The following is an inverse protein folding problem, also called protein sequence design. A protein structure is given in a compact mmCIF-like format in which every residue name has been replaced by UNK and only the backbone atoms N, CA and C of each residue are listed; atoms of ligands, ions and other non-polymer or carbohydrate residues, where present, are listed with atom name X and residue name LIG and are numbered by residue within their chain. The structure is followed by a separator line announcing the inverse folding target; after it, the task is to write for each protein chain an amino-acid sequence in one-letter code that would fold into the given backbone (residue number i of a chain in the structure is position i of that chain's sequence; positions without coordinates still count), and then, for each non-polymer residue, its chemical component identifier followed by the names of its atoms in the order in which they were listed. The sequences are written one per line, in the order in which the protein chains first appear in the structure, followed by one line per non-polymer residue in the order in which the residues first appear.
data_IF_705276490298
#
_entry.id   IF_705276490298
#
_cell.length_a   1.000
_cell.length_b   1.000
_cell.length_c   1.000
_cell.angle_alpha   90.00
_cell.angle_beta   90.00
_cell.angle_gamma   90.00
#
_symmetry.space_group_name_H-M   'P 1'
#
loop_
_entity.id
_entity.type
_entity.pdbx_description
1 polymer ?
#
# COMPACT_ATOMS: atom_id res chain seq x y z
N UNK A 1 -53.67 40.03 -46.41
CA UNK A 1 -53.49 38.92 -45.61
C UNK A 1 -55.23 39.00 -45.44
N UNK A 2 -56.22 38.00 -45.82
CA UNK A 2 -57.52 38.81 -45.83
C UNK A 2 -58.09 36.77 -45.14
N UNK A 3 -57.42 36.47 -45.23
CA UNK A 3 -57.72 34.36 -45.03
C UNK A 3 -57.35 34.11 -43.68
N UNK A 4 -58.30 33.86 -42.42
CA UNK A 4 -58.18 33.23 -41.32
C UNK A 4 -57.05 32.04 -41.26
N UNK A 5 -56.22 32.59 -40.20
CA UNK A 5 -54.86 31.54 -39.81
C UNK A 5 -54.99 30.19 -39.80
N UNK A 6 -55.71 29.08 -40.66
CA UNK A 6 -55.39 27.20 -39.58
C UNK A 6 -54.58 26.81 -39.15
N UNK A 7 -53.78 27.67 -37.40
CA UNK A 7 -52.42 26.76 -37.38
C UNK A 7 -52.60 25.69 -37.16
N UNK A 8 -53.92 25.49 -35.89
CA UNK A 8 -54.01 24.02 -35.53
C UNK A 8 -54.39 22.83 -36.85
N UNK A 9 -54.93 23.11 -37.55
CA UNK A 9 -55.43 22.15 -38.83
C UNK A 9 -53.97 21.48 -39.91
N UNK A 10 -53.19 22.69 -40.02
CA UNK A 10 -51.96 22.54 -40.49
C UNK A 10 -51.13 21.62 -39.92
N UNK A 11 -51.06 21.99 -38.63
CA UNK A 11 -49.89 20.85 -37.37
C UNK A 11 -50.53 19.60 -37.35
N UNK A 12 -51.73 19.74 -37.25
CA UNK A 12 -52.86 18.06 -37.16
C UNK A 12 -52.29 17.75 -38.67
N UNK A 13 -52.34 17.91 -39.67
CA UNK A 13 -52.45 17.73 -41.13
C UNK A 13 -50.57 17.28 -41.13
N UNK A 14 -49.62 18.00 -40.44
CA UNK A 14 -48.01 17.46 -41.27
C UNK A 14 -48.15 16.49 -39.93
N UNK A 15 -47.93 16.60 -39.22
CA UNK A 15 -48.33 15.42 -37.99
C UNK A 15 -48.88 14.24 -38.57
N UNK A 16 -50.27 13.94 -39.24
CA UNK A 16 -50.26 13.33 -39.68
C UNK A 16 -49.96 12.38 -41.10
N UNK A 17 -49.12 13.32 -41.55
CA UNK A 17 -48.67 13.04 -42.73
C UNK A 17 -47.18 12.93 -43.01
N UNK A 18 -46.63 13.10 -41.84
CA UNK A 18 -45.06 13.27 -41.79
C UNK A 18 -44.66 13.06 -40.68
N UNK A 19 -45.38 13.15 -39.48
CA UNK A 19 -44.89 12.78 -38.00
C UNK A 19 -44.48 10.62 -38.36
N UNK A 20 -44.88 10.42 -36.50
CA UNK A 20 -44.45 11.35 -35.74
C UNK A 20 -43.06 11.93 -35.52
N UNK A 21 -43.08 13.13 -35.29
CA UNK A 21 -41.76 13.81 -35.03
C UNK A 21 -41.02 14.00 -33.60
N UNK A 22 -39.91 14.20 -33.36
CA UNK A 22 -39.03 13.75 -32.03
C UNK A 22 -38.96 15.33 -31.61
N UNK A 23 -38.97 16.37 -32.03
CA UNK A 23 -39.01 17.34 -31.41
C UNK A 23 -39.51 18.78 -32.63
N UNK A 24 -40.14 20.00 -31.86
CA UNK A 24 -40.02 21.29 -32.62
C UNK A 24 -39.20 22.45 -32.47
N UNK A 25 -38.98 23.39 -33.48
CA UNK A 25 -38.65 24.43 -33.02
C UNK A 25 -39.56 25.41 -33.62
N UNK A 26 -39.63 26.38 -32.79
CA UNK A 26 -40.25 28.09 -33.19
C UNK A 26 -39.30 29.25 -33.77
N UNK A 27 -39.37 28.86 -35.15
CA UNK A 27 -38.91 29.94 -36.09
C UNK A 27 -39.35 31.83 -35.77
N UNK A 28 -38.92 32.26 -35.02
CA UNK A 28 -39.53 33.44 -34.99
C UNK A 28 -38.19 34.54 -33.82
N UNK A 29 -39.30 35.75 -33.31
CA UNK A 29 -38.22 36.45 -32.60
C UNK A 29 -38.29 36.15 -31.22
N UNK A 30 -39.38 35.07 -31.02
CA UNK A 30 -39.89 34.96 -29.41
C UNK A 30 -40.63 33.81 -29.57
N UNK A 31 -40.75 32.78 -28.62
CA UNK A 31 -41.81 31.77 -28.58
C UNK A 31 -43.32 31.43 -27.92
N UNK A 32 -43.92 32.45 -29.56
CA UNK A 32 -45.37 33.01 -28.97
C UNK A 32 -46.13 31.87 -29.36
N UNK A 33 -46.12 30.91 -29.70
CA UNK A 33 -46.87 29.70 -30.16
C UNK A 33 -46.37 28.01 -29.96
N UNK A 34 -45.82 28.17 -28.61
CA UNK A 34 -44.87 26.86 -27.92
C UNK A 34 -46.52 26.39 -27.15
N UNK A 35 -47.53 27.19 -26.18
CA UNK A 35 -48.38 26.35 -26.17
C UNK A 35 -49.79 26.12 -26.64
N UNK A 36 -50.10 26.58 -27.70
CA UNK A 36 -51.18 26.00 -28.75
C UNK A 36 -50.82 24.80 -29.52
N UNK A 37 -49.08 24.88 -30.23
CA UNK A 37 -48.55 23.95 -30.89
C UNK A 37 -48.62 22.63 -29.55
N UNK A 38 -47.94 22.45 -28.63
CA UNK A 38 -47.67 21.55 -28.04
C UNK A 38 -49.15 20.84 -27.28
N UNK A 39 -50.48 21.96 -27.48
CA UNK A 39 -51.64 21.01 -27.13
C UNK A 39 -51.82 19.94 -28.37
N UNK A 40 -51.76 20.88 -29.46
CA UNK A 40 -51.97 20.37 -30.55
C UNK A 40 -51.92 18.90 -30.83
N UNK A 41 -50.18 19.56 -30.96
CA UNK A 41 -49.15 17.64 -30.95
C UNK A 41 -49.88 16.99 -29.78
N UNK A 42 -49.62 17.22 -28.73
CA UNK A 42 -50.47 16.15 -27.61
C UNK A 42 -51.88 15.53 -28.17
N UNK A 43 -52.47 16.35 -28.38
CA UNK A 43 -53.77 15.59 -29.08
C UNK A 43 -53.95 14.75 -30.10
N UNK A 44 -52.52 14.83 -30.90
CA UNK A 44 -52.84 14.47 -32.39
C UNK A 44 -51.89 12.79 -32.28
N UNK A 45 -50.19 13.21 -31.82
CA UNK A 45 -49.28 12.06 -31.35
C UNK A 45 -49.51 11.47 -29.85
N UNK A 46 -50.64 12.13 -28.83
CA UNK A 46 -50.58 11.35 -27.70
C UNK A 46 -49.61 11.53 -26.52
N UNK A 47 -48.55 12.23 -27.05
CA UNK A 47 -47.63 12.48 -26.47
C UNK A 47 -46.76 14.39 -26.70
N UNK A 48 -46.61 14.84 -25.37
CA UNK A 48 -45.52 16.04 -25.95
C UNK A 48 -44.14 15.01 -26.01
N UNK A 49 -43.54 16.31 -27.30
CA UNK A 49 -42.24 16.51 -27.65
C UNK A 49 -41.55 17.68 -27.09
N UNK A 50 -40.10 17.59 -26.98
CA UNK A 50 -39.36 18.52 -26.78
C UNK A 50 -39.34 19.66 -27.87
N UNK A 51 -39.88 21.01 -27.05
CA UNK A 51 -40.09 22.39 -28.04
C UNK A 51 -39.22 23.65 -27.88
N UNK A 52 -38.46 23.92 -28.52
CA UNK A 52 -37.49 25.22 -28.42
C UNK A 52 -37.86 26.39 -29.27
N UNK A 53 -37.98 27.60 -29.08
CA UNK A 53 -37.92 28.47 -29.63
C UNK A 53 -36.22 29.33 -30.02
N UNK A 54 -35.95 29.44 -31.39
CA UNK A 54 -34.52 29.66 -31.96
C UNK A 54 -34.07 31.53 -31.30
N UNK A 55 -35.05 32.12 -31.36
CA UNK A 55 -35.06 33.52 -30.59
C UNK A 55 -35.81 33.65 -29.34
N UNK A 56 -35.32 34.35 -28.34
CA UNK A 56 -35.90 35.11 -27.11
C UNK A 56 -36.15 36.51 -26.81
N UNK A 57 -37.43 37.12 -26.75
CA UNK A 57 -37.43 38.63 -26.59
C UNK A 57 -36.49 38.57 -25.07
N UNK A 58 -35.42 39.99 -25.37
CA UNK A 58 -34.50 40.30 -24.24
C UNK A 58 -33.37 39.74 -24.42
N UNK A 59 -33.14 38.72 -24.85
CA UNK A 59 -31.93 38.06 -24.75
C UNK A 59 -31.07 38.37 -25.77
N UNK A 60 -30.12 37.69 -25.95
CA UNK A 60 -28.78 37.92 -26.76
C UNK A 60 -29.22 36.94 -27.93
N UNK A 61 -29.36 37.34 -29.52
CA UNK A 61 -29.77 36.29 -30.38
C UNK A 61 -28.72 35.63 -30.55
N UNK A 62 -27.27 35.32 -30.43
CA UNK A 62 -26.71 34.10 -30.66
C UNK A 62 -26.24 33.50 -29.69
N UNK A 63 -26.97 34.14 -28.40
CA UNK A 63 -26.88 32.80 -27.08
C UNK A 63 -28.17 32.13 -27.36
N UNK A 64 -29.52 33.07 -27.42
CA UNK A 64 -30.28 31.86 -27.79
C UNK A 64 -30.71 31.09 -28.48
N UNK A 65 -29.63 31.51 -30.07
CA UNK A 65 -29.86 30.24 -31.01
C UNK A 65 -28.82 28.94 -30.51
N UNK A 66 -27.68 29.61 -29.94
CA UNK A 66 -26.77 28.43 -29.39
C UNK A 66 -27.60 27.78 -27.98
N UNK A 67 -28.43 28.15 -27.21
CA UNK A 67 -29.32 27.08 -26.39
C UNK A 67 -30.06 26.46 -27.20
N UNK A 68 -30.73 26.73 -28.36
CA UNK A 68 -32.02 25.66 -29.17
C UNK A 68 -30.92 24.74 -29.81
N UNK A 69 -29.32 25.21 -30.45
CA UNK A 69 -28.84 23.81 -30.45
C UNK A 69 -28.44 23.14 -29.43
N UNK A 70 -27.76 23.64 -28.82
CA UNK A 70 -27.60 22.90 -27.17
C UNK A 70 -28.97 22.08 -26.80
N UNK A 71 -29.87 22.43 -26.68
CA UNK A 71 -31.22 21.99 -26.23
C UNK A 71 -31.27 20.50 -27.47
N UNK A 72 -31.37 21.43 -28.61
CA UNK A 72 -31.09 19.89 -29.99
C UNK A 72 -30.24 18.59 -29.87
N UNK A 73 -29.03 18.66 -29.45
CA UNK A 73 -27.98 18.16 -29.00
C UNK A 73 -28.11 17.51 -27.59
N UNK A 74 -28.66 18.30 -26.49
CA UNK A 74 -28.89 17.15 -25.39
C UNK A 74 -30.23 16.41 -25.41
N UNK A 75 -31.18 16.19 -26.46
CA UNK A 75 -32.16 15.32 -26.40
C UNK A 75 -31.98 14.54 -27.50
N UNK A 76 -31.93 14.97 -29.02
CA UNK A 76 -31.42 13.90 -29.79
C UNK A 76 -29.92 13.82 -29.90
N UNK A 77 -29.89 12.04 -30.22
CA UNK A 77 -28.76 11.61 -29.95
C UNK A 77 -27.62 11.82 -30.33
N UNK A 78 -26.08 12.40 -29.44
CA UNK A 78 -24.66 12.62 -30.33
C UNK A 78 -24.35 12.13 -31.29
N UNK A 79 -25.16 10.63 -31.67
CA UNK A 79 -24.84 10.14 -32.82
C UNK A 79 -26.01 9.83 -34.37
N UNK A 80 -26.44 11.33 -34.47
CA UNK A 80 -27.40 11.84 -35.16
C UNK A 80 -26.79 12.84 -35.88
N UNK A 81 -26.93 12.56 -37.33
CA UNK A 81 -26.42 13.63 -38.68
C UNK A 81 -27.35 14.89 -38.50
N UNK A 82 -28.30 14.95 -37.76
CA UNK A 82 -29.13 16.13 -37.65
C UNK A 82 -28.42 17.58 -37.42
N UNK A 83 -27.42 17.56 -36.88
CA UNK A 83 -26.61 18.40 -36.19
C UNK A 83 -25.15 18.55 -36.92
N UNK A 84 -24.95 19.08 -38.14
CA UNK A 84 -23.75 18.92 -38.97
C UNK A 84 -23.12 20.06 -38.38
N UNK A 85 -22.41 20.21 -37.61
CA UNK A 85 -21.57 21.57 -36.66
C UNK A 85 -20.50 21.78 -37.91
N UNK A 86 -20.05 21.08 -38.59
CA UNK A 86 -18.76 21.38 -39.57
C UNK A 86 -19.24 22.41 -40.80
N UNK A 87 -20.97 21.70 -41.09
CA UNK A 87 -21.39 22.41 -42.08
C UNK A 87 -21.96 24.05 -41.68
N UNK A 88 -22.14 24.00 -40.20
CA UNK A 88 -23.03 25.70 -40.13
C UNK A 88 -21.30 26.35 -39.62
N UNK A 89 -20.50 25.76 -39.27
CA UNK A 89 -19.27 26.90 -39.15
C UNK A 89 -18.51 26.58 -40.15
N UNK A 90 -18.90 26.21 -41.26
CA UNK A 90 -18.16 26.52 -43.06
C UNK A 90 -19.28 27.42 -43.46
N UNK A 91 -20.19 27.41 -42.94
CA UNK A 91 -20.97 28.60 -43.38
C UNK A 91 -21.23 29.89 -42.40
N UNK A 92 -20.64 29.98 -41.19
CA UNK A 92 -21.40 31.27 -40.51
C UNK A 92 -19.58 32.06 -40.13
N UNK A 93 -18.35 31.09 -40.39
CA UNK A 93 -17.02 31.72 -40.19
C UNK A 93 -16.05 31.81 -41.61
N UNK A 94 -16.69 31.58 -42.45
CA UNK A 94 -16.10 31.79 -43.77
C UNK A 94 -14.67 31.03 -43.94
N UNK A 95 -13.53 32.14 -44.18
CA UNK A 95 -12.58 31.90 -44.65
C UNK A 95 -11.46 31.31 -43.19
N UNK A 96 -11.99 31.67 -42.06
CA UNK A 96 -11.28 31.84 -40.95
C UNK A 96 -10.80 30.16 -40.44
N UNK A 97 -9.33 29.87 -40.19
CA UNK A 97 -8.73 29.08 -40.07
C UNK A 97 -9.02 28.95 -38.38
N UNK A 98 -9.66 27.21 -38.17
CA UNK A 98 -10.10 27.09 -37.08
C UNK A 98 -9.06 26.71 -36.08
N UNK A 99 -9.15 27.38 -34.89
CA UNK A 99 -7.86 27.09 -33.22
C UNK A 99 -8.16 25.76 -32.75
N UNK A 100 -7.17 24.84 -32.74
CA UNK A 100 -7.07 23.61 -32.02
C UNK A 100 -7.03 24.08 -30.56
N UNK A 101 -7.89 23.43 -29.80
CA UNK A 101 -8.03 23.30 -28.07
C UNK A 101 -7.33 22.27 -28.19
N UNK A 102 -6.20 23.08 -27.39
CA UNK A 102 -5.68 21.68 -26.58
C UNK A 102 -5.74 21.15 -24.93
N UNK A 103 -6.86 22.06 -24.17
CA UNK A 103 -6.50 22.04 -23.17
C UNK A 103 -7.76 21.55 -22.41
N UNK A 104 -8.74 20.71 -23.01
CA UNK A 104 -9.83 20.38 -22.82
C UNK A 104 -9.53 19.22 -21.55
N UNK A 105 -10.31 19.36 -20.76
CA UNK A 105 -10.15 18.38 -19.70
C UNK A 105 -10.70 17.07 -19.97
N UNK A 106 -9.84 16.01 -19.35
CA UNK A 106 -10.02 14.28 -19.94
C UNK A 106 -12.00 14.29 -19.00
N UNK A 107 -11.99 13.04 -19.76
CA UNK A 107 -13.14 12.25 -19.10
C UNK A 107 -12.95 12.30 -17.81
N UNK A 108 -14.26 12.46 -16.56
CA UNK A 108 -13.85 11.99 -15.16
C UNK A 108 -14.25 11.05 -14.99
N UNK A 109 -13.94 10.15 -15.12
CA UNK A 109 -14.03 8.36 -14.67
C UNK A 109 -14.47 8.65 -13.13
N UNK A 110 -15.41 8.15 -13.20
CA UNK A 110 -16.29 7.39 -11.69
C UNK A 110 -15.28 6.75 -10.79
N UNK A 111 -14.38 7.38 -9.42
CA UNK A 111 -13.44 6.78 -8.59
C UNK A 111 -14.40 6.41 -7.74
N UNK A 112 -15.58 6.40 -7.10
CA UNK A 112 -16.24 6.26 -5.63
C UNK A 112 -15.93 4.56 -5.91
N UNK A 113 -16.07 3.69 -6.33
CA UNK A 113 -15.44 2.53 -6.16
C UNK A 113 -13.86 2.06 -6.57
N UNK A 114 -13.56 1.18 -5.44
CA UNK A 114 -12.18 0.88 -5.41
C UNK A 114 -12.44 -0.14 -5.98
N UNK A 115 -11.77 -0.25 -7.31
CA UNK A 115 -11.60 -2.09 -7.81
C UNK A 115 -10.35 -2.92 -8.06
N UNK A 116 -9.98 -3.42 -6.49
CA UNK A 116 -8.64 -3.63 -6.22
C UNK A 116 -8.75 -4.94 -5.64
N UNK A 117 -8.49 -6.11 -5.52
CA UNK A 117 -8.56 -7.10 -4.75
C UNK A 117 -7.11 -7.97 -4.54
N UNK A 118 -6.74 -7.56 -3.46
CA UNK A 118 -5.05 -8.49 -2.85
C UNK A 118 -5.40 -9.03 -2.13
N UNK A 119 -4.65 -10.47 -2.03
CA UNK A 119 -4.45 -11.44 -0.50
C UNK A 119 -4.11 -10.35 0.44
N UNK A 120 -4.24 -10.78 1.74
CA UNK A 120 -3.64 -10.80 2.93
C UNK A 120 -2.46 -10.42 3.01
N UNK A 121 -1.19 -11.39 2.52
CA UNK A 121 -0.24 -11.83 2.86
C UNK A 121 0.47 -10.66 1.36
N UNK A 122 -0.25 -10.43 0.42
CA UNK A 122 0.21 -9.57 -0.53
C UNK A 122 0.17 -8.35 -0.17
N UNK A 123 -0.97 -7.87 0.73
CA UNK A 123 -0.90 -6.02 1.21
C UNK A 123 0.52 -6.42 2.09
N UNK A 124 0.08 -7.05 3.14
CA UNK A 124 1.40 -7.45 4.19
C UNK A 124 2.56 -7.26 3.86
N UNK A 125 2.92 -7.65 3.20
CA UNK A 125 4.39 -7.59 2.22
C UNK A 125 4.45 -6.25 1.13
N UNK A 126 3.98 -6.07 0.78
CA UNK A 126 3.51 -4.90 -0.42
C UNK A 126 3.52 -3.65 1.00
N UNK A 127 2.79 -3.55 2.28
CA UNK A 127 2.68 -2.29 2.73
C UNK A 127 3.56 -2.70 4.18
N UNK A 128 4.59 -3.53 4.24
CA UNK A 128 5.80 -3.84 5.69
C UNK A 128 6.32 -2.60 5.72
N UNK A 129 6.03 -1.76 7.00
CA UNK A 129 6.69 -0.92 7.78
C UNK A 129 7.96 -1.07 8.19
N UNK A 130 8.26 -2.35 8.99
CA UNK A 130 9.88 -2.73 8.98
C UNK A 130 11.08 -2.57 7.96
N UNK A 131 11.89 -2.05 8.17
CA UNK A 131 13.12 -2.69 7.25
C UNK A 131 14.05 -3.62 7.20
N UNK A 132 14.44 -4.10 6.25
CA UNK A 132 15.08 -5.49 6.59
C UNK A 132 16.51 -5.70 7.54
N UNK A 133 16.12 -6.52 8.31
CA UNK A 133 17.11 -6.86 9.35
C UNK A 133 18.47 -7.84 8.87
N UNK A 134 19.84 -7.15 9.08
CA UNK A 134 20.77 -7.82 8.52
C UNK A 134 20.66 -9.68 8.89
N UNK A 135 20.67 -9.69 9.64
CA UNK A 135 20.70 -11.14 10.60
C UNK A 135 19.76 -11.64 10.42
N UNK A 136 18.27 -10.58 11.29
CA UNK A 136 16.75 -11.25 11.03
C UNK A 136 16.12 -11.66 9.84
N UNK A 137 16.39 -10.65 8.81
CA UNK A 137 15.98 -10.74 7.74
C UNK A 137 14.64 -9.68 7.74
N UNK A 138 13.57 -10.78 7.27
CA UNK A 138 11.78 -10.03 6.70
C UNK A 138 11.12 -10.64 8.08
N UNK A 139 10.26 -10.26 8.94
CA UNK A 139 9.36 -10.95 9.67
C UNK A 139 8.26 -11.58 8.28
N UNK A 140 7.78 -12.70 8.72
CA UNK A 140 6.88 -13.01 7.59
C UNK A 140 5.76 -12.65 8.12
N UNK A 141 4.69 -12.60 7.13
CA UNK A 141 3.16 -11.59 7.01
C UNK A 141 2.00 -12.19 7.27
N UNK A 142 2.38 -13.72 7.74
CA UNK A 142 1.65 -14.72 8.21
C UNK A 142 1.24 -14.36 9.55
N UNK A 143 0.84 -13.56 9.90
CA UNK A 143 -0.28 -13.50 11.51
C UNK A 143 -1.22 -14.36 11.55
N UNK A 144 -0.86 -15.73 11.44
CA UNK A 144 -2.22 -16.33 12.12
C UNK A 144 -2.42 -16.19 13.23
N UNK A 145 -1.53 -16.71 13.98
CA UNK A 145 -1.15 -16.93 15.33
C UNK A 145 -0.35 -15.55 16.37
N UNK A 146 -1.12 -15.02 17.25
CA UNK A 146 -1.04 -13.71 17.86
C UNK A 146 0.72 -13.77 19.19
N UNK A 147 0.81 -15.03 19.42
CA UNK A 147 1.95 -15.46 19.99
C UNK A 147 3.21 -16.23 19.31
N UNK A 148 2.67 -16.30 17.74
CA UNK A 148 3.94 -16.51 17.00
C UNK A 148 4.66 -15.39 16.08
N UNK A 149 5.89 -15.04 16.24
CA UNK A 149 6.71 -13.99 15.22
C UNK A 149 7.66 -15.57 14.31
N UNK A 150 7.88 -14.72 13.07
CA UNK A 150 8.68 -15.62 12.26
C UNK A 150 9.69 -14.56 11.24
N UNK A 151 10.51 -14.82 11.32
CA UNK A 151 11.57 -14.14 10.58
C UNK A 151 12.04 -14.92 9.56
N UNK A 152 12.21 -14.44 8.32
CA UNK A 152 13.27 -15.47 7.34
C UNK A 152 14.51 -14.56 6.81
N UNK A 153 15.41 -15.12 6.26
CA UNK A 153 16.75 -14.69 6.03
C UNK A 153 17.61 -15.35 4.95
N UNK A 154 17.84 -14.85 3.85
CA UNK A 154 19.31 -15.45 3.56
C UNK A 154 20.56 -15.41 3.52
N UNK A 155 21.14 -15.47 4.63
CA UNK A 155 22.55 -15.32 5.24
C UNK A 155 24.16 -15.62 4.23
N UNK A 156 24.24 -14.39 3.62
CA UNK A 156 25.39 -14.20 2.34
C UNK A 156 26.81 -13.60 3.26
N UNK A 157 27.88 -14.28 3.15
CA UNK A 157 29.07 -13.68 4.03
C UNK A 157 29.36 -12.15 2.88
N UNK A 158 28.95 -12.59 1.47
CA UNK A 158 29.09 -11.42 0.58
C UNK A 158 28.42 -9.54 1.05
N UNK A 159 27.20 -10.23 1.73
CA UNK A 159 26.25 -8.90 2.38
C UNK A 159 26.43 -8.47 3.77
N UNK A 160 27.17 -9.71 4.72
CA UNK A 160 27.35 -9.33 5.75
C UNK A 160 28.97 -9.83 6.24
N UNK A 161 29.72 -8.48 5.57
CA UNK A 161 31.59 -8.67 5.30
C UNK A 161 32.34 -9.32 6.71
N UNK A 162 31.32 -9.22 7.94
CA UNK A 162 32.09 -9.56 9.38
C UNK A 162 32.16 -10.65 9.64
N UNK A 163 31.19 -11.74 8.78
CA UNK A 163 30.98 -13.21 9.10
C UNK A 163 32.46 -14.25 8.82
N UNK A 164 33.26 -13.09 7.67
CA UNK A 164 34.67 -13.34 7.23
C UNK A 164 35.50 -13.52 8.33
N UNK A 165 35.26 -12.91 9.24
CA UNK A 165 36.02 -12.77 10.31
C UNK A 165 35.95 -14.25 11.52
N UNK A 166 35.12 -14.35 11.37
CA UNK A 166 34.79 -16.04 12.18
C UNK A 166 35.19 -17.15 11.47
N UNK A 167 36.12 -17.45 11.57
CA UNK A 167 36.87 -18.84 10.52
C UNK A 167 36.64 -19.52 11.81
N UNK A 168 36.69 -21.07 11.33
CA UNK A 168 36.95 -22.41 11.99
C UNK A 168 37.42 -23.31 11.31
N UNK A 169 38.54 -23.68 11.72
CA UNK A 169 39.25 -24.75 11.28
C UNK A 169 39.17 -24.11 9.39
N UNK A 170 39.54 -22.97 9.04
CA UNK A 170 39.21 -22.46 7.66
C UNK A 170 37.81 -22.20 7.14
N UNK A 171 36.91 -22.92 7.52
CA UNK A 171 36.04 -22.16 7.67
C UNK A 171 34.93 -21.23 8.00
N UNK A 172 34.00 -20.34 7.27
CA UNK A 172 33.34 -19.17 7.83
C UNK A 172 32.07 -19.97 8.95
N UNK A 173 32.11 -19.93 9.99
CA UNK A 173 30.78 -20.33 10.80
C UNK A 173 30.12 -19.54 11.01
N UNK A 174 28.92 -19.30 11.07
CA UNK A 174 27.74 -18.57 11.96
C UNK A 174 28.18 -18.50 13.77
N UNK A 175 28.95 -17.85 14.22
CA UNK A 175 28.72 -17.39 15.48
C UNK A 175 28.09 -17.57 16.64
N UNK A 176 28.54 -18.19 17.71
CA UNK A 176 27.77 -18.42 18.74
C UNK A 176 26.87 -17.12 19.28
N UNK A 177 27.62 -15.88 19.42
CA UNK A 177 26.89 -14.83 19.64
C UNK A 177 25.79 -14.11 18.59
N UNK A 178 26.20 -14.63 16.85
CA UNK A 178 25.27 -13.88 16.10
C UNK A 178 23.45 -14.85 16.30
N UNK A 179 23.49 -15.63 17.10
CA UNK A 179 22.25 -16.38 17.60
C UNK A 179 21.92 -16.07 18.63
N UNK A 180 22.78 -15.35 19.75
CA UNK A 180 22.55 -14.23 20.86
C UNK A 180 21.64 -13.00 20.27
N UNK A 181 22.64 -12.41 18.92
CA UNK A 181 22.25 -11.01 18.86
C UNK A 181 20.81 -11.08 17.89
N UNK A 182 20.48 -12.29 17.15
CA UNK A 182 19.22 -12.49 16.28
C UNK A 182 18.57 -12.84 17.24
N UNK A 183 18.46 -13.41 18.99
CA UNK A 183 17.68 -13.38 19.77
C UNK A 183 16.92 -12.28 20.71
N UNK A 184 17.93 -11.47 21.14
CA UNK A 184 17.86 -10.15 21.53
C UNK A 184 17.12 -9.31 20.42
N UNK A 185 17.62 -9.16 19.28
CA UNK A 185 17.41 -8.19 18.03
C UNK A 185 15.89 -8.80 17.74
N UNK A 186 15.20 -9.75 18.14
CA UNK A 186 13.96 -10.41 17.85
C UNK A 186 13.09 -10.10 18.77
N UNK A 187 13.08 -9.95 20.15
CA UNK A 187 12.92 -9.75 21.45
C UNK A 187 12.60 -8.64 21.15
N UNK A 188 13.59 -7.28 20.91
CA UNK A 188 13.51 -5.42 20.79
C UNK A 188 12.33 -5.47 19.61
N UNK A 189 12.15 -6.13 18.62
CA UNK A 189 11.61 -5.83 17.62
C UNK A 189 10.00 -6.35 18.10
N UNK A 190 9.60 -7.53 19.04
CA UNK A 190 8.66 -7.82 19.98
C UNK A 190 8.00 -6.79 20.40
N UNK A 191 8.72 -6.07 21.23
CA UNK A 191 8.85 -5.09 22.48
C UNK A 191 8.11 -4.06 21.42
N UNK A 192 9.32 -3.27 20.43
CA UNK A 192 8.60 -2.07 19.90
C UNK A 192 7.50 -1.99 18.92
N UNK A 193 6.83 -3.42 19.06
CA UNK A 193 5.69 -3.45 18.56
C UNK A 193 4.67 -3.44 18.92
N UNK A 194 4.46 -3.72 20.14
CA UNK A 194 3.71 -3.69 21.17
C UNK A 194 3.00 -2.43 21.97
N UNK A 195 4.02 -1.10 21.41
CA UNK A 195 3.99 0.19 21.47
C UNK A 195 5.41 1.16 22.05
N UNK A 196 5.10 2.43 22.24
CA UNK A 196 6.55 2.80 22.53
C UNK A 196 6.55 3.06 23.92
N UNK A 197 5.68 2.47 24.60
CA UNK A 197 5.47 2.62 25.73
C UNK A 197 6.06 1.62 26.76
N UNK A 198 6.94 0.89 25.99
CA UNK A 198 7.20 -0.13 26.98
C UNK A 198 9.10 -0.66 26.62
N UNK A 199 10.10 -0.63 27.26
CA UNK A 199 11.00 -0.96 27.30
C UNK A 199 11.84 -2.58 28.11
N UNK A 200 12.79 -2.95 27.53
CA UNK A 200 13.21 -4.02 27.44
C UNK A 200 14.57 -3.33 28.72
N UNK A 201 13.89 -4.15 30.39
CA UNK A 201 14.73 -3.56 31.54
C UNK A 201 15.91 -4.76 31.31
N UNK A 202 15.44 -6.26 31.43
CA UNK A 202 16.18 -6.95 31.58
C UNK A 202 15.49 -8.20 30.68
N UNK A 203 16.76 -9.22 29.89
CA UNK A 203 16.37 -9.92 29.13
C UNK A 203 16.97 -11.32 29.67
N UNK A 204 16.64 -12.51 29.99
CA UNK A 204 17.58 -13.37 30.41
C UNK A 204 17.34 -14.79 29.08
N UNK A 205 18.54 -15.00 29.02
CA UNK A 205 18.66 -16.12 27.83
C UNK A 205 18.42 -17.53 28.45
N UNK A 206 18.01 -17.94 28.57
CA UNK A 206 17.94 -19.50 29.27
C UNK A 206 18.30 -20.99 28.27
N UNK A 207 18.67 -22.02 28.62
CA UNK A 207 18.96 -23.37 28.10
C UNK A 207 19.13 -23.14 26.75
N UNK A 208 20.08 -22.15 26.43
CA UNK A 208 20.86 -21.69 24.80
C UNK A 208 21.51 -23.01 24.37
N UNK A 209 21.30 -23.46 23.67
CA UNK A 209 21.72 -25.06 23.21
C UNK A 209 22.19 -24.42 21.18
N UNK A 210 23.26 -25.26 21.14
CA UNK A 210 23.36 -24.93 19.92
C UNK A 210 23.64 -26.66 19.09
N UNK A 211 23.24 -27.29 18.27
CA UNK A 211 23.12 -28.30 18.19
C UNK A 211 23.77 -28.39 16.70
N UNK A 212 24.13 -27.97 16.13
CA UNK A 212 25.17 -27.37 14.90
C UNK A 212 25.17 -26.65 14.27
N UNK A 213 26.67 -26.22 14.55
CA UNK A 213 26.59 -24.85 13.45
C UNK A 213 26.34 -24.99 11.98
N UNK A 214 26.26 -23.23 11.56
CA UNK A 214 25.76 -22.85 10.30
C UNK A 214 27.13 -22.91 9.44
N UNK A 215 27.50 -23.45 8.43
CA UNK A 215 29.09 -23.31 7.78
C UNK A 215 28.61 -22.21 6.36
N UNK A 216 29.59 -21.99 6.10
CA UNK A 216 29.06 -21.22 4.72
C UNK A 216 30.36 -21.59 3.51
N UNK A 217 29.70 -22.07 2.54
CA UNK A 217 30.47 -22.19 1.40
C UNK A 217 30.65 -20.98 0.55
N UNK A 218 31.65 -20.90 -0.13
CA UNK A 218 32.43 -19.54 -0.83
C UNK A 218 31.26 -19.91 -2.23
N UNK A 219 30.82 -21.28 -2.35
CA UNK A 219 30.18 -21.53 -3.96
C UNK A 219 28.60 -21.71 -3.56
N UNK A 220 28.04 -21.46 -2.30
CA UNK A 220 26.58 -21.34 -1.79
C UNK A 220 25.85 -20.17 -2.54
N UNK A 221 24.72 -19.62 -2.93
CA UNK A 221 24.20 -18.85 -3.10
C UNK A 221 23.74 -17.86 -1.53
N UNK A 222 24.07 -18.38 -0.41
CA UNK A 222 23.96 -18.65 1.29
C UNK A 222 23.03 -19.55 1.47
N UNK A 223 22.54 -19.41 3.05
CA UNK A 223 21.65 -19.98 3.71
C UNK A 223 20.56 -19.48 4.73
N UNK A 224 19.44 -20.07 3.84
CA UNK A 224 18.21 -19.94 4.55
C UNK A 224 18.46 -20.00 5.80
N UNK A 225 17.64 -18.88 6.37
CA UNK A 225 17.37 -19.31 8.10
C UNK A 225 15.88 -18.64 8.00
N UNK A 226 15.49 -19.48 9.56
CA UNK A 226 13.81 -19.30 9.85
C UNK A 226 14.24 -18.98 11.71
N UNK A 227 13.97 -18.21 12.16
CA UNK A 227 13.73 -17.65 13.40
C UNK A 227 12.24 -17.62 13.67
N UNK A 228 12.31 -18.47 14.89
CA UNK A 228 10.54 -18.38 15.44
C UNK A 228 10.49 -17.86 16.42
N UNK A 229 9.98 -16.84 17.49
CA UNK A 229 9.82 -16.84 18.56
C UNK A 229 8.32 -16.83 19.02
N UNK A 230 8.02 -18.03 19.64
CA UNK A 230 7.03 -18.33 20.11
C UNK A 230 6.62 -18.03 21.71
N UNK A 231 5.84 -17.37 21.92
CA UNK A 231 5.50 -16.85 23.55
C UNK A 231 4.44 -17.88 24.00
N UNK A 232 4.83 -18.12 25.54
CA UNK A 232 4.12 -19.24 26.30
C UNK A 232 2.30 -18.89 26.46
N UNK A 233 2.08 -17.30 26.72
CA UNK A 233 1.26 -17.06 26.74
C UNK A 233 0.41 -15.84 25.71
N UNK A 234 -0.33 -15.22 25.67
CA UNK A 234 -0.91 -13.67 25.12
C UNK A 234 -0.44 -13.15 26.12
N UNK A 235 0.22 -11.80 25.78
CA UNK A 235 0.69 -10.65 26.63
C UNK A 235 -0.36 -10.33 28.10
N UNK A 236 -0.46 -10.44 29.24
CA UNK A 236 -0.81 -9.90 29.79
C UNK A 236 -0.31 -8.33 30.65
N UNK A 237 -0.80 -7.33 30.64
CA UNK A 237 -0.32 -5.65 30.77
C UNK A 237 0.09 -5.66 32.11
N UNK A 238 -0.62 -6.76 33.16
CA UNK A 238 -0.29 -6.55 34.72
C UNK A 238 1.04 -7.33 34.60
N UNK A 239 1.30 -8.41 34.03
CA UNK A 239 2.28 -8.99 33.91
C UNK A 239 3.92 -8.58 33.97
N UNK A 240 4.06 -7.52 33.54
CA UNK A 240 5.44 -6.62 32.84
C UNK A 240 6.49 -7.57 32.54
N UNK A 241 6.43 -8.70 31.98
CA UNK A 241 6.90 -9.72 31.59
C UNK A 241 6.56 -10.71 30.51
N UNK A 242 8.04 -11.04 29.88
CA UNK A 242 7.50 -11.90 28.30
C UNK A 242 8.23 -13.12 28.70
N UNK A 243 7.65 -14.15 28.30
CA UNK A 243 8.04 -15.20 28.58
C UNK A 243 8.00 -16.16 26.78
N UNK A 244 9.06 -16.96 26.29
CA UNK A 244 8.96 -17.54 24.88
C UNK A 244 9.81 -18.31 24.89
N UNK A 245 9.90 -19.24 23.82
CA UNK A 245 10.48 -19.84 23.25
C UNK A 245 11.20 -19.25 22.26
N UNK A 246 12.92 -19.39 21.65
CA UNK A 246 13.19 -18.93 20.77
C UNK A 246 14.30 -19.96 19.87
N UNK A 247 13.48 -20.36 18.16
CA UNK A 247 14.24 -21.57 17.55
C UNK A 247 14.54 -21.12 16.37
N UNK A 248 15.69 -21.64 15.74
CA UNK A 248 16.81 -21.13 14.70
C UNK A 248 16.74 -22.68 13.77
N UNK A 249 16.32 -22.16 12.88
CA UNK A 249 16.30 -23.19 11.61
C UNK A 249 16.94 -22.62 10.56
N UNK A 250 17.97 -23.61 9.86
CA UNK A 250 18.75 -23.31 8.41
C UNK A 250 19.11 -24.37 7.78
N UNK A 251 19.26 -24.34 6.80
CA UNK A 251 19.67 -25.18 5.92
C UNK A 251 20.41 -24.15 4.36
N UNK A 252 21.30 -24.88 3.28
CA UNK A 252 21.73 -24.79 2.13
C UNK A 252 20.35 -24.22 1.46
N UNK A 253 20.45 -22.91 0.97
CA UNK A 253 19.28 -22.65 -0.13
C UNK A 253 19.26 -23.43 -1.29
N UNK A 254 20.22 -24.29 -1.76
CA UNK A 254 19.86 -25.19 -2.46
C UNK A 254 20.11 -27.12 -2.60
N UNK A 255 20.05 -26.88 -1.33
CA UNK A 255 19.50 -28.39 -1.09
C UNK A 255 17.98 -29.02 -1.15
N UNK A 256 18.00 -29.72 -1.72
CA UNK A 256 16.56 -30.81 -1.79
C UNK A 256 16.21 -31.05 -0.62
N UNK A 257 16.20 -30.61 0.49
CA UNK A 257 15.82 -30.89 1.50
C UNK A 257 14.49 -30.08 1.68
N UNK A 258 13.05 -30.81 1.83
CA UNK A 258 11.97 -30.30 2.28
C UNK A 258 11.72 -29.54 3.45
N UNK A 259 12.92 -29.69 4.39
CA UNK A 259 12.62 -28.87 5.62
C UNK A 259 14.11 -28.12 5.99
N UNK A 260 14.04 -27.16 6.66
CA UNK A 260 14.80 -26.79 7.58
C UNK A 260 14.93 -27.03 8.99
N UNK A 261 16.24 -27.85 9.39
CA UNK A 261 16.84 -28.53 10.15
C UNK A 261 17.06 -27.34 11.38
N UNK A 262 16.99 -27.86 12.98
CA UNK A 262 16.85 -27.03 13.89
C UNK A 262 18.89 -26.51 13.83
N UNK A 263 19.00 -25.63 14.42
CA UNK A 263 20.60 -25.26 14.62
C UNK A 263 20.75 -25.01 16.28
N UNK A 264 19.88 -24.06 16.63
CA UNK A 264 20.18 -22.90 18.15
C UNK A 264 18.52 -22.85 19.02
N UNK A 265 18.43 -23.21 19.78
CA UNK A 265 17.22 -23.21 20.84
C UNK A 265 17.76 -22.56 22.04
N UNK A 266 16.52 -21.47 22.51
CA UNK A 266 16.65 -21.03 23.93
C UNK A 266 15.19 -20.81 23.96
N UNK A 267 15.16 -20.48 25.87
CA UNK A 267 14.13 -19.61 26.26
C UNK A 267 14.74 -18.30 27.02
N UNK A 268 13.09 -17.55 26.53
CA UNK A 268 13.94 -15.66 26.78
C UNK A 268 12.66 -15.78 27.74
N UNK A 269 13.24 -14.85 28.88
CA UNK A 269 12.26 -14.14 29.90
C UNK A 269 12.18 -12.84 29.81
N UNK A 270 11.65 -11.80 29.40
CA UNK A 270 12.02 -10.01 29.35
C UNK A 270 11.17 -9.23 30.53
N UNK A 271 12.15 -8.85 31.21
CA UNK A 271 11.02 -7.95 32.23
C UNK A 271 11.00 -6.76 31.83
N UNK A 272 9.91 -5.73 31.58
CA UNK A 272 9.70 -4.76 30.80
C UNK A 272 9.72 -3.74 31.89
N UNK A 273 9.89 -2.42 31.22
CA UNK A 273 9.35 -0.97 31.94
C UNK A 273 8.68 -0.26 31.26
N UNK A 274 8.24 0.86 31.47
CA UNK A 274 7.22 1.91 31.26
C UNK A 274 8.48 2.76 30.09
N UNK A 275 8.36 3.32 28.65
CA UNK A 275 9.57 3.33 28.02
C UNK A 275 9.57 4.91 28.47
N UNK A 276 8.62 5.44 29.11
CA UNK A 276 9.20 7.08 29.13
C UNK A 276 10.44 7.43 29.68
N UNK A 277 11.17 6.34 30.86
CA UNK A 277 11.84 6.68 31.09
C UNK A 277 13.67 6.53 30.34
N UNK A 278 13.79 6.16 29.20
CA UNK A 278 14.95 6.13 28.53
C UNK A 278 15.41 7.18 27.77
N UNK A 279 14.68 8.10 27.88
CA UNK A 279 14.92 9.61 26.94
C UNK A 279 16.24 10.13 27.81
N UNK A 280 16.33 10.00 29.23
CA UNK A 280 17.47 10.19 30.30
C UNK A 280 18.14 9.40 30.77
N UNK A 281 19.22 9.12 30.35
CA UNK A 281 20.30 9.05 31.14
C UNK A 281 20.47 9.80 32.27
N UNK A 282 19.61 10.27 32.83
CA UNK A 282 20.20 10.86 34.13
C UNK A 282 21.01 10.40 34.94
N UNK A 283 22.21 10.50 35.05
CA UNK A 283 23.01 10.26 36.30
C UNK A 283 22.62 11.02 37.44
N UNK A 284 21.97 9.77 38.01
CA UNK A 284 20.99 9.83 39.62
C UNK A 284 19.86 8.94 39.66
N UNK A 285 19.79 8.24 38.88
CA UNK A 285 18.77 7.09 39.02
C UNK A 285 18.89 6.14 40.59
N UNK A 286 18.16 6.07 41.67
CA UNK A 286 18.28 5.27 42.89
C UNK A 286 18.21 4.03 42.51
N UNK A 287 18.05 3.06 41.40
CA UNK A 287 17.95 2.10 40.71
C UNK A 287 19.08 0.89 41.32
N UNK A 288 18.68 -0.16 41.95
CA UNK A 288 19.92 -1.44 42.31
C UNK A 288 20.20 -1.55 40.61
N UNK A 289 21.34 -2.30 40.88
CA UNK A 289 22.09 -2.74 39.51
C UNK A 289 21.02 -3.72 39.21
N UNK A 290 20.52 -3.68 38.07
CA UNK A 290 20.10 -5.09 37.36
C UNK A 290 20.69 -5.80 36.98
N UNK A 291 21.74 -6.29 37.31
CA UNK A 291 23.06 -7.27 37.23
C UNK A 291 23.80 -7.02 37.96
N UNK A 292 24.49 -8.21 38.83
CA UNK A 292 25.12 -8.38 39.47
C UNK A 292 26.76 -6.97 39.22
N UNK A 293 27.38 -6.49 39.97
CA UNK A 293 28.43 -5.68 40.27
C UNK A 293 29.66 -6.72 39.54
N UNK A 294 30.18 -6.13 38.55
CA UNK A 294 31.70 -7.21 38.32
C UNK A 294 32.72 -7.80 39.53
N UNK A 295 33.12 -8.30 39.51
CA UNK A 295 34.13 -9.18 40.31
C UNK A 295 34.91 -8.28 40.14
N UNK A 296 35.68 -7.72 41.21
CA UNK A 296 37.34 -7.15 41.50
C UNK A 296 38.14 -7.55 40.69
N UNK A 297 38.79 -6.79 39.45
CA UNK A 297 39.97 -7.81 38.61
C UNK A 297 40.97 -8.72 39.64
N UNK A 298 40.97 -9.63 38.92
CA UNK A 298 42.20 -10.51 39.17
C UNK A 298 43.56 -9.54 39.97
N UNK A 299 43.70 -10.02 40.79
CA UNK A 299 45.15 -9.18 41.93
C UNK A 299 45.95 -9.47 40.81
N UNK A 300 46.12 -10.98 40.41
CA UNK A 300 47.11 -11.82 40.50
C UNK A 300 47.26 -12.23 38.49
N UNK A 301 46.13 -11.10 37.66
CA UNK A 301 45.95 -11.46 36.56
C UNK A 301 47.58 -10.92 35.61
N UNK A 302 47.71 -11.93 34.86
CA UNK A 302 48.93 -11.49 33.46
C UNK A 302 48.58 -10.98 32.35
N UNK A 303 48.83 -10.26 31.77
CA UNK A 303 48.82 -9.80 31.03
C UNK A 303 48.86 -10.16 29.48
N UNK A 304 47.44 -10.62 28.80
CA UNK A 304 47.42 -11.67 27.65
C UNK A 304 48.06 -10.79 26.36
N UNK A 305 48.91 -10.57 25.85
CA UNK A 305 48.98 -10.11 24.18
C UNK A 305 48.50 -10.51 22.94
N UNK A 306 47.30 -9.69 22.73
CA UNK A 306 46.31 -9.82 22.10
C UNK A 306 46.60 -10.64 20.37
N UNK A 307 48.13 -10.46 20.46
CA UNK A 307 48.72 -11.04 18.84
C UNK A 307 48.84 -12.22 19.27
N UNK A 308 49.49 -12.51 20.31
CA UNK A 308 50.29 -14.27 20.78
C UNK A 308 49.22 -14.83 21.14
N UNK A 309 47.95 -14.46 21.61
CA UNK A 309 46.52 -15.01 21.47
C UNK A 309 46.11 -16.01 20.83
N UNK A 310 45.62 -14.74 19.93
CA UNK A 310 44.86 -15.46 18.37
C UNK A 310 46.12 -15.67 17.38
N UNK A 311 47.26 -15.82 17.64
CA UNK A 311 48.35 -16.67 16.94
C UNK A 311 48.03 -18.05 17.14
N UNK A 312 48.16 -18.27 19.05
CA UNK A 312 47.94 -19.80 19.48
C UNK A 312 46.44 -20.06 19.20
N UNK A 313 45.42 -19.33 19.19
CA UNK A 313 44.52 -19.95 18.59
C UNK A 313 44.24 -20.55 17.35
N UNK A 314 45.22 -19.82 16.30
CA UNK A 314 44.96 -19.92 14.94
C UNK A 314 45.86 -21.34 15.09
N UNK A 315 46.72 -21.75 15.86
CA UNK A 315 47.22 -22.84 15.89
C UNK A 315 46.10 -24.34 16.21
N UNK A 316 44.91 -23.79 17.02
CA UNK A 316 43.89 -24.94 17.53
C UNK A 316 42.60 -25.01 16.49
N UNK A 317 42.22 -24.08 15.23
CA UNK A 317 41.59 -23.71 14.26
C UNK A 317 40.77 -22.61 14.73
N UNK A 318 41.24 -21.67 15.42
CA UNK A 318 40.15 -20.57 15.50
C UNK A 318 40.33 -19.28 15.01
#
# INVERSE_FOLDING_TARGET
MVKPVLFAQALKKAIDTKGPFDMAFEVGPHPALQGPALQTIQEVQGNRIPYTGVLSRGADDVESFADALGYLWSHLSPNSDLLQLESFDATMSGEQQPNVIKNLPPYAFDHDRVYWRESRLVKATRTRKTPYHDLLGVCCPDRTDPTLLRWKNLLSPKEIPWLGGHMVQGQIIFPAAGYLSMAIDACRILVARRGETLAIKVMDILDFVIGKGIIFDDRSLGVETLLTLTLDEEYDENARSINGTIRFYAGLANSDVSSLPLRCSCRVHLNLEDGALISDIVEGSTSLPLLPPRSEQLVNGVNVDAKQFYANLAEVGY
#
